data_IF_621670322400
#
_entry.id   IF_621670322400
#
_cell.length_a   1.000
_cell.length_b   1.000
_cell.length_c   1.000
_cell.angle_alpha   90.00
_cell.angle_beta   90.00
_cell.angle_gamma   90.00
#
_symmetry.space_group_name_H-M   'P 1'
#
loop_
_entity.id
_entity.type
_entity.pdbx_description
1 polymer ?
#
# COMPACT_ATOMS: atom_id res chain seq x y z
N UNK A 1 52.98 6.12 7.91
CA UNK A 1 52.28 6.05 9.21
C UNK A 1 50.37 7.15 8.93
N UNK A 2 50.92 8.33 8.95
CA UNK A 2 49.52 9.19 8.52
C UNK A 2 49.04 9.15 7.62
N UNK A 3 49.53 8.85 6.89
CA UNK A 3 48.72 8.68 5.28
C UNK A 3 48.13 7.49 5.34
N UNK A 4 48.75 6.69 5.79
CA UNK A 4 48.05 5.24 6.14
C UNK A 4 46.67 4.56 6.82
N UNK A 5 47.02 5.31 7.54
CA UNK A 5 45.69 6.04 8.68
C UNK A 5 44.21 6.84 7.84
N UNK A 6 44.68 7.80 6.93
CA UNK A 6 43.61 8.35 6.39
C UNK A 6 43.22 7.45 5.56
N UNK A 7 43.32 6.82 4.55
CA UNK A 7 43.07 5.78 4.07
C UNK A 7 42.29 5.30 4.39
N UNK A 8 42.45 4.47 5.38
CA UNK A 8 41.26 3.07 6.24
C UNK A 8 40.48 4.02 6.34
N UNK A 9 40.69 5.19 7.17
CA UNK A 9 39.22 5.56 7.84
C UNK A 9 38.27 6.60 6.50
N UNK A 10 38.68 6.86 5.62
CA UNK A 10 37.71 6.95 4.23
C UNK A 10 36.99 5.94 3.83
N UNK A 11 38.04 4.58 3.66
CA UNK A 11 37.48 3.48 2.88
C UNK A 11 35.98 3.19 4.45
N UNK A 12 36.42 3.10 5.84
CA UNK A 12 35.28 2.75 6.76
C UNK A 12 34.03 3.65 6.93
N UNK A 13 34.80 4.87 6.10
CA UNK A 13 33.23 5.84 6.02
C UNK A 13 32.03 5.67 5.22
N UNK A 14 33.11 5.13 3.58
CA UNK A 14 32.04 4.78 2.53
C UNK A 14 31.10 3.53 2.66
N UNK A 15 31.55 2.88 3.80
CA UNK A 15 30.92 1.33 4.17
C UNK A 15 29.76 1.28 4.52
N UNK A 16 29.92 2.19 5.25
CA UNK A 16 28.57 2.74 6.54
C UNK A 16 27.40 3.44 5.97
N UNK A 17 27.93 4.04 4.05
CA UNK A 17 26.81 4.48 3.78
C UNK A 17 25.97 3.05 3.09
N UNK A 18 24.88 2.51 4.26
CA UNK A 18 24.79 1.18 3.81
C UNK A 18 23.16 1.52 3.65
N UNK A 19 23.00 0.93 2.51
CA UNK A 19 21.77 0.85 1.41
C UNK A 19 20.27 0.97 2.74
N UNK A 20 20.34 2.01 2.96
CA UNK A 20 18.46 2.39 3.11
C UNK A 20 17.94 1.33 2.29
N UNK A 21 17.79 0.14 2.47
CA UNK A 21 16.72 -0.39 1.73
C UNK A 21 15.19 0.05 1.98
N UNK A 22 14.70 0.49 0.90
CA UNK A 22 13.33 1.32 1.45
C UNK A 22 12.55 -0.26 1.30
N UNK A 23 12.12 -0.81 2.17
CA UNK A 23 11.23 -1.74 2.42
C UNK A 23 10.10 -1.11 1.56
N UNK A 24 9.70 -1.86 0.33
CA UNK A 24 8.23 -1.53 -0.62
C UNK A 24 7.64 -1.62 0.74
N UNK A 25 6.49 -1.03 1.04
CA UNK A 25 5.38 -1.57 2.14
C UNK A 25 4.20 -2.72 1.30
N UNK A 26 4.36 -3.94 1.54
CA UNK A 26 3.40 -4.42 1.15
C UNK A 26 1.97 -4.48 0.85
N UNK A 27 1.15 -4.29 0.12
CA UNK A 27 -0.31 -4.31 0.06
C UNK A 27 -1.17 -5.28 0.71
N UNK A 28 -2.17 -5.33 0.69
CA UNK A 28 -3.21 -6.46 1.74
C UNK A 28 -3.27 -7.55 0.85
N UNK A 29 -3.29 -7.81 0.35
CA UNK A 29 -3.20 -8.76 -0.58
C UNK A 29 -2.17 -9.60 -0.59
N UNK A 30 -0.88 -8.76 -0.87
CA UNK A 30 0.40 -9.34 -0.71
C UNK A 30 0.90 -9.89 0.79
N UNK A 31 0.70 -8.94 1.89
CA UNK A 31 0.34 -9.49 2.89
C UNK A 31 -0.24 -10.53 3.35
N UNK A 32 -1.45 -10.98 2.87
CA UNK A 32 -2.46 -12.34 3.32
C UNK A 32 -1.60 -12.75 2.32
N UNK A 33 -1.01 -13.10 1.37
CA UNK A 33 -0.09 -14.21 0.44
C UNK A 33 0.99 -14.87 1.16
N UNK A 34 1.56 -13.84 1.43
CA UNK A 34 2.98 -13.86 2.77
C UNK A 34 2.77 -14.60 3.91
N UNK A 35 1.80 -14.20 4.57
CA UNK A 35 1.49 -14.24 5.71
C UNK A 35 0.93 -15.75 5.97
N UNK A 36 0.26 -15.49 4.94
CA UNK A 36 -0.85 -17.26 5.43
C UNK A 36 -0.36 -18.44 4.20
N UNK A 37 0.89 -18.22 3.54
CA UNK A 37 1.28 -19.17 3.01
C UNK A 37 1.23 -20.65 2.93
N UNK A 38 1.41 -20.92 4.47
CA UNK A 38 1.74 -22.66 4.70
C UNK A 38 -0.01 -23.02 5.40
N UNK A 39 -0.88 -21.67 5.88
CA UNK A 39 -2.16 -22.50 5.40
C UNK A 39 -3.17 -22.31 3.90
N UNK A 40 -2.70 -21.75 3.22
CA UNK A 40 -2.71 -21.79 1.86
C UNK A 40 -2.96 -22.73 1.57
N UNK A 41 -1.40 -23.41 1.55
CA UNK A 41 -1.06 -24.81 1.13
C UNK A 41 -1.57 -25.60 1.69
N UNK A 42 -2.12 -25.69 3.19
CA UNK A 42 -2.71 -26.95 3.51
C UNK A 42 -3.73 -26.97 3.63
N UNK A 43 -4.70 -25.77 3.70
CA UNK A 43 -6.65 -25.83 4.00
C UNK A 43 -6.91 -25.26 2.68
N UNK A 44 -6.10 -24.81 1.69
CA UNK A 44 -6.94 -23.80 0.61
C UNK A 44 -6.03 -24.49 -0.98
N UNK A 45 -5.84 -25.47 -0.92
CA UNK A 45 -4.42 -26.52 -1.79
C UNK A 45 -6.01 -26.75 -3.02
N UNK A 46 -5.62 -26.19 -4.42
CA UNK A 46 -6.25 -26.25 -5.27
C UNK A 46 -7.33 -25.14 -5.63
N UNK A 47 -7.52 -23.98 -4.61
CA UNK A 47 -8.09 -22.99 -4.83
C UNK A 47 -7.20 -21.81 -5.55
N UNK A 48 -7.84 -21.38 -6.62
CA UNK A 48 -7.32 -20.45 -7.97
C UNK A 48 -7.32 -19.27 -7.03
N UNK A 49 -6.35 -18.51 -7.29
CA UNK A 49 -6.27 -17.13 -7.09
C UNK A 49 -7.60 -16.60 -7.89
N UNK A 50 -7.72 -15.29 -6.99
CA UNK A 50 -9.03 -14.05 -7.59
C UNK A 50 -10.44 -13.87 -7.17
N UNK A 51 -10.63 -13.09 -7.44
CA UNK A 51 -12.38 -12.88 -7.13
C UNK A 51 -12.85 -13.03 -5.51
N UNK A 52 -11.64 -13.09 -4.58
CA UNK A 52 -12.18 -13.00 -3.33
C UNK A 52 -11.24 -14.74 -2.83
N UNK A 53 -11.59 -15.69 -3.66
CA UNK A 53 -11.77 -17.23 -3.40
C UNK A 53 -10.67 -17.69 -2.28
N UNK A 54 -9.42 -17.44 -2.67
CA UNK A 54 -8.53 -17.30 -1.39
C UNK A 54 -8.65 -16.86 0.07
N UNK A 55 -9.66 -15.55 0.07
CA UNK A 55 -9.99 -15.49 1.80
C UNK A 55 -11.08 -15.88 2.01
N UNK A 56 -12.28 -16.32 1.20
CA UNK A 56 -13.16 -17.48 1.17
C UNK A 56 -12.64 -18.95 1.86
N UNK A 57 -11.65 -19.23 0.67
CA UNK A 57 -10.96 -20.28 2.16
C UNK A 57 -10.91 -20.74 3.26
N UNK A 58 -9.48 -19.56 3.46
CA UNK A 58 -9.03 -19.19 4.86
C UNK A 58 -10.01 -18.85 5.46
N UNK A 59 -11.20 -18.06 5.04
CA UNK A 59 -12.30 -18.08 6.96
C UNK A 59 -12.98 -19.42 6.81
N UNK A 60 -13.03 -19.76 5.94
CA UNK A 60 -13.33 -21.08 6.24
C UNK A 60 -12.89 -22.43 7.30
N UNK A 61 -12.05 -22.20 7.17
CA UNK A 61 -10.67 -22.54 7.95
C UNK A 61 -10.24 -21.98 9.06
N UNK A 62 -10.56 -20.43 9.59
CA UNK A 62 -10.57 -19.37 10.60
C UNK A 62 -9.81 -20.27 11.54
N UNK A 63 -10.62 -21.14 12.30
CA UNK A 63 -10.61 -21.81 13.69
C UNK A 63 -9.02 -22.65 14.06
N UNK A 64 -8.46 -22.58 12.21
CA UNK A 64 -7.06 -23.56 12.35
C UNK A 64 -6.06 -22.70 11.61
N UNK A 65 -6.37 -21.32 11.27
CA UNK A 65 -5.34 -20.69 11.09
C UNK A 65 -4.35 -20.33 11.61
N UNK A 66 -2.62 -20.32 11.49
CA UNK A 66 -1.66 -20.00 12.28
C UNK A 66 -1.96 -18.61 12.78
N UNK A 67 -0.95 -18.25 14.12
CA UNK A 67 -1.24 -16.62 14.76
C UNK A 67 -0.21 -15.90 13.44
N UNK A 68 0.33 -16.64 12.51
CA UNK A 68 0.99 -15.69 11.43
C UNK A 68 -0.38 -15.28 10.40
N UNK A 69 -0.71 -16.26 10.30
CA UNK A 69 -1.79 -15.72 9.01
C UNK A 69 -2.94 -15.47 9.71
N UNK A 70 -3.44 -15.34 11.13
CA UNK A 70 -4.20 -14.46 11.47
C UNK A 70 -4.04 -13.00 11.94
N UNK A 71 -2.62 -12.71 11.83
CA UNK A 71 -1.82 -11.47 11.97
C UNK A 71 -1.83 -10.91 10.67
N UNK A 72 -1.69 -11.63 9.85
CA UNK A 72 -0.90 -11.23 8.24
C UNK A 72 -2.54 -10.30 7.57
N UNK A 73 -4.45 -11.41 8.01
CA UNK A 73 -5.26 -11.10 8.20
C UNK A 73 -5.33 -9.63 8.82
N UNK A 74 -5.50 -9.92 9.53
CA UNK A 74 -5.59 -8.28 10.86
C UNK A 74 -4.83 -7.11 9.61
N UNK A 75 -4.04 -7.06 9.80
CA UNK A 75 -2.77 -6.19 9.28
C UNK A 75 -3.46 -5.59 7.83
N UNK A 76 -3.69 -6.93 7.37
CA UNK A 76 -4.33 -6.41 5.66
C UNK A 76 -5.78 -5.75 5.60
N UNK A 77 -6.40 -6.05 6.57
CA UNK A 77 -7.84 -5.44 6.92
C UNK A 77 -7.46 -3.87 7.49
N UNK A 78 -6.38 -3.89 8.52
CA UNK A 78 -6.41 -2.48 9.02
C UNK A 78 -5.87 -1.32 7.38
N UNK A 79 -4.91 -1.84 6.38
CA UNK A 79 -4.43 -1.18 5.44
C UNK A 79 -5.67 -1.39 4.45
N UNK A 80 -6.64 -2.28 4.20
CA UNK A 80 -7.83 -1.62 3.68
C UNK A 80 -8.58 -0.64 4.46
N UNK A 81 -8.92 -0.95 5.56
CA UNK A 81 -9.49 0.57 6.23
C UNK A 81 -9.02 1.76 5.79
N UNK A 82 -7.52 1.85 6.13
CA UNK A 82 -6.49 3.51 5.85
C UNK A 82 -6.58 3.51 5.04
N UNK A 83 -6.53 2.81 3.40
CA UNK A 83 -6.91 3.12 2.23
C UNK A 83 -8.45 3.54 2.04
N UNK A 84 -9.26 2.44 2.31
CA UNK A 84 -10.89 3.31 2.27
C UNK A 84 -11.08 4.64 3.16
N UNK A 85 -10.45 5.05 4.20
CA UNK A 85 -11.04 6.47 5.18
C UNK A 85 -9.79 7.93 4.08
N UNK A 86 -8.75 7.09 3.37
CA UNK A 86 -7.92 8.05 2.79
C UNK A 86 -8.61 8.84 1.28
N UNK A 87 -9.33 7.75 0.99
CA UNK A 87 -10.31 7.60 -0.77
C UNK A 87 -11.18 8.80 -0.44
N UNK A 88 -12.20 7.81 0.89
CA UNK A 88 -13.43 8.88 0.94
C UNK A 88 -13.42 10.34 1.56
N UNK A 89 -12.17 10.31 2.59
CA UNK A 89 -11.83 12.02 2.29
C UNK A 89 -11.13 12.38 1.34
N UNK A 90 -10.34 11.97 0.26
CA UNK A 90 -10.17 12.64 -1.29
C UNK A 90 -11.41 13.03 -1.66
N UNK A 91 -12.23 11.87 -2.09
CA UNK A 91 -13.94 12.07 -2.80
C UNK A 91 -14.34 13.58 -2.12
N UNK A 92 -14.67 13.36 -0.60
CA UNK A 92 -15.48 14.73 -0.18
C UNK A 92 -14.37 15.71 -0.50
N UNK A 93 -13.43 16.18 -0.30
CA UNK A 93 -12.43 17.33 -0.34
C UNK A 93 -12.28 17.79 -1.97
N UNK A 94 -12.39 16.99 -2.96
CA UNK A 94 -12.14 16.81 -3.92
C UNK A 94 -13.52 17.08 -4.96
N UNK A 95 -14.85 16.89 -4.39
CA UNK A 95 -16.27 16.81 -4.69
C UNK A 95 -16.41 17.70 -6.03
N UNK A 96 -15.62 18.86 -5.25
CA UNK A 96 -16.59 20.24 -6.72
C UNK A 96 -15.35 19.90 -7.94
N UNK A 97 -14.54 19.59 -7.63
CA UNK A 97 -13.48 19.39 -8.50
C UNK A 97 -13.30 18.40 -9.44
N UNK A 98 -13.71 17.09 -8.88
CA UNK A 98 -13.87 16.07 -9.45
C UNK A 98 -15.68 16.49 -10.67
N UNK A 99 -16.77 16.96 -10.09
CA UNK A 99 -18.04 17.39 -11.11
C UNK A 99 -17.36 18.15 -11.78
N UNK A 100 -16.33 19.08 -11.81
CA UNK A 100 -15.71 20.01 -12.55
C UNK A 100 -15.07 19.67 -14.29
N UNK A 101 -14.00 18.61 -13.74
CA UNK A 101 -13.17 18.37 -14.63
C UNK A 101 -13.22 17.01 -14.70
N UNK A 102 -13.66 16.05 -14.34
CA UNK A 102 -13.66 15.04 -14.00
C UNK A 102 -15.33 14.10 -13.85
N UNK A 103 -16.16 14.74 -14.50
CA UNK A 103 -18.09 14.04 -14.70
C UNK A 103 -17.98 13.34 -15.56
N UNK A 104 -16.98 12.73 -16.68
CA UNK A 104 -17.43 11.95 -17.74
C UNK A 104 -16.47 10.69 -17.10
N UNK A 105 -15.56 10.93 -16.28
CA UNK A 105 -14.33 9.49 -16.08
C UNK A 105 -15.47 8.42 -15.00
N UNK A 106 -15.16 7.37 -15.58
CA UNK A 106 -15.92 6.48 -14.94
C UNK A 106 -15.21 5.90 -13.50
N UNK A 107 -15.67 5.82 -12.51
CA UNK A 107 -14.93 5.61 -11.32
C UNK A 107 -14.64 3.95 -11.28
N UNK A 108 -13.14 3.68 -10.81
CA UNK A 108 -12.36 2.85 -10.28
C UNK A 108 -11.00 2.67 -11.38
N UNK A 109 -10.48 0.99 -11.15
CA UNK A 109 -8.66 1.07 -11.33
C UNK A 109 -8.24 2.46 -11.27
N UNK A 110 -8.53 3.66 -10.40
CA UNK A 110 -7.92 4.56 -10.24
C UNK A 110 -7.95 5.85 -11.08
N UNK A 111 -9.32 5.75 -11.85
CA UNK A 111 -9.65 6.38 -12.96
C UNK A 111 -9.88 8.16 -12.87
N UNK A 112 -10.47 8.50 -11.54
CA UNK A 112 -10.92 9.67 -11.02
C UNK A 112 -9.59 10.73 -10.58
N UNK A 113 -8.47 9.34 -9.84
CA UNK A 113 -7.38 10.13 -9.02
C UNK A 113 -6.78 10.53 -10.63
N UNK A 114 -6.48 10.01 -11.47
CA UNK A 114 -5.36 10.14 -12.68
C UNK A 114 -5.99 11.15 -13.32
N UNK A 115 -7.06 11.22 -12.96
CA UNK A 115 -8.18 12.77 -14.27
C UNK A 115 -7.91 13.87 -12.90
N UNK A 116 -7.83 13.81 -11.93
CA UNK A 116 -7.42 14.94 -10.51
C UNK A 116 -6.05 15.01 -11.31
N UNK A 117 -4.90 14.13 -11.40
CA UNK A 117 -3.70 14.60 -10.96
C UNK A 117 -3.28 15.48 -12.60
N UNK A 118 -4.09 15.09 -13.84
CA UNK A 118 -3.71 15.48 -15.44
C UNK A 118 -4.18 17.07 -15.23
N UNK A 119 -5.41 17.44 -14.22
CA UNK A 119 -6.03 18.72 -13.79
C UNK A 119 -5.20 19.54 -12.99
N UNK A 120 -4.32 19.10 -11.96
CA UNK A 120 -3.78 19.69 -11.38
C UNK A 120 -3.56 21.22 -10.63
N UNK A 121 -3.45 21.58 -12.14
CA UNK A 121 -3.06 22.67 -12.00
C UNK A 121 -4.51 24.20 -11.66
N UNK A 122 -5.61 23.47 -12.04
CA UNK A 122 -6.71 23.87 -11.88
C UNK A 122 -7.77 23.40 -10.57
N UNK A 123 -7.23 21.92 -10.40
CA UNK A 123 -8.10 22.10 -9.09
C UNK A 123 -7.92 22.86 -7.43
N UNK A 124 -9.12 23.28 -6.71
CA UNK A 124 -9.07 24.03 -5.68
C UNK A 124 -7.63 23.22 -4.62
N UNK A 125 -7.32 24.72 -4.12
CA UNK A 125 -6.56 24.35 -2.86
C UNK A 125 -6.82 23.35 -1.93
N UNK A 126 -8.33 23.30 -2.12
CA UNK A 126 -8.88 22.39 -0.72
C UNK A 126 -8.47 21.51 -1.28
N UNK A 127 -8.39 20.57 -2.24
CA UNK A 127 -8.60 19.12 -3.09
C UNK A 127 -6.78 18.83 -3.01
N UNK A 128 -6.06 19.75 -3.56
CA UNK A 128 -4.58 19.63 -3.72
C UNK A 128 -4.07 19.67 -2.08
N UNK A 129 -4.83 20.22 -1.00
CA UNK A 129 -4.41 20.13 0.22
C UNK A 129 -4.52 18.71 0.63
N UNK A 130 -5.75 18.53 0.64
CA UNK A 130 -6.03 16.80 0.88
C UNK A 130 -5.44 15.77 0.04
N UNK A 131 -4.87 16.04 -1.21
CA UNK A 131 -3.98 15.02 -1.92
C UNK A 131 -3.12 15.24 -0.77
N UNK A 132 -2.22 16.30 -0.23
CA UNK A 132 -1.19 16.58 0.56
C UNK A 132 -1.27 15.31 1.31
N UNK A 133 -2.49 15.61 2.28
CA UNK A 133 -2.68 14.98 3.19
C UNK A 133 -2.25 13.68 3.75
N UNK A 134 -3.07 12.93 2.35
CA UNK A 134 -2.90 11.49 2.23
C UNK A 134 -1.68 11.34 1.64
N UNK A 135 -1.11 11.84 0.96
CA UNK A 135 0.78 11.53 0.47
C UNK A 135 1.44 11.64 1.22
N UNK A 136 1.69 11.86 2.43
CA UNK A 136 2.37 12.17 3.78
C UNK A 136 2.28 10.86 4.45
N UNK A 137 3.19 10.01 4.10
CA UNK A 137 3.28 8.34 5.04
C UNK A 137 4.47 9.04 5.42
#
# INVERSE_FOLDING_TARGET
>A
MKQMLAVVLSLCVMMLIGSMAFAEEKGPVETVLDGCQKDIETYCKGVKPGEGRILACLYAYQDKLSNRCEYALYDAAAQLERAITALTYLASECKADLKAYCSDVKPGEGRLINCIDKNMEKVSNRCKQAIKDVSKK
#
